data_IF_574539883248
#
_entry.id   IF_574539883248
#
_cell.length_a   1.000
_cell.length_b   1.000
_cell.length_c   1.000
_cell.angle_alpha   90.00
_cell.angle_beta   90.00
_cell.angle_gamma   90.00
#
_symmetry.space_group_name_H-M   'P 1'
#
loop_
_entity.id
_entity.type
_entity.pdbx_description
1 polymer ?
#
# COMPACT_ATOMS: atom_id res chain seq x y z
N UNK A 1 -14.44 14.02 -72.46
CA UNK A 1 -16.17 14.67 -72.21
C UNK A 1 -17.07 13.94 -72.67
N UNK A 2 -17.75 12.91 -72.48
CA UNK A 2 -19.01 12.44 -73.81
C UNK A 2 -19.72 11.03 -71.99
N UNK A 3 -20.77 11.77 -71.69
CA UNK A 3 -21.77 11.00 -70.72
C UNK A 3 -22.92 10.49 -71.24
N UNK A 4 -23.65 9.25 -70.82
CA UNK A 4 -24.55 8.37 -71.16
C UNK A 4 -23.76 6.92 -70.88
N UNK A 5 -24.65 5.37 -70.59
CA UNK A 5 -26.14 5.89 -70.16
C UNK A 5 -25.98 4.49 -68.93
N UNK A 6 -27.10 4.89 -67.63
CA UNK A 6 -27.57 3.57 -66.29
C UNK A 6 -28.37 2.95 -67.73
N UNK A 7 -28.42 1.47 -67.30
CA UNK A 7 -29.71 0.59 -66.94
C UNK A 7 -29.40 -0.87 -66.26
N UNK A 8 -30.01 -1.17 -65.33
CA UNK A 8 -30.59 -1.98 -63.93
C UNK A 8 -30.52 -3.39 -65.21
N UNK A 9 -30.46 -4.32 -64.55
CA UNK A 9 -31.28 -5.71 -64.51
C UNK A 9 -30.77 -6.30 -62.78
N UNK A 10 -32.11 -6.84 -62.22
CA UNK A 10 -32.49 -7.52 -61.59
C UNK A 10 -32.11 -8.97 -61.71
N UNK A 11 -31.30 -9.35 -60.74
CA UNK A 11 -31.47 -11.18 -60.61
C UNK A 11 -31.54 -11.45 -59.33
N UNK A 12 -32.51 -11.37 -58.47
CA UNK A 12 -32.79 -12.23 -56.89
C UNK A 12 -32.35 -13.88 -57.17
N UNK A 13 -31.39 -13.83 -56.49
CA UNK A 13 -31.51 -15.28 -56.05
C UNK A 13 -31.39 -15.69 -54.45
N UNK A 14 -32.02 -16.66 -53.63
CA UNK A 14 -32.11 -16.85 -52.18
C UNK A 14 -31.34 -17.48 -51.73
N UNK A 15 -31.74 -17.16 -50.44
CA UNK A 15 -30.97 -17.99 -48.82
C UNK A 15 -29.13 -17.79 -49.23
N UNK A 16 -28.58 -17.87 -48.44
CA UNK A 16 -28.80 -18.13 -46.60
C UNK A 16 -28.34 -17.38 -45.15
N UNK A 17 -29.22 -17.38 -44.50
CA UNK A 17 -28.58 -17.18 -43.08
C UNK A 17 -27.40 -17.15 -42.68
N UNK A 18 -26.56 -16.28 -41.86
CA UNK A 18 -25.28 -17.43 -41.19
C UNK A 18 -25.10 -16.23 -40.40
N UNK A 19 -25.43 -16.09 -39.25
CA UNK A 19 -25.46 -15.13 -38.27
C UNK A 19 -23.93 -15.34 -37.72
N UNK A 20 -23.13 -14.25 -38.07
CA UNK A 20 -21.43 -14.21 -37.38
C UNK A 20 -21.44 -13.09 -36.75
N UNK A 21 -21.99 -13.08 -35.25
CA UNK A 21 -21.66 -12.02 -34.68
C UNK A 21 -20.46 -10.94 -34.39
N UNK A 22 -21.00 -10.01 -34.13
CA UNK A 22 -20.10 -8.40 -34.06
C UNK A 22 -19.23 -8.95 -33.09
N UNK A 23 -17.86 -9.60 -32.78
CA UNK A 23 -16.47 -9.10 -32.66
C UNK A 23 -16.27 -7.94 -31.66
N UNK A 24 -16.96 -7.01 -30.95
CA UNK A 24 -16.86 -6.05 -30.17
C UNK A 24 -14.96 -5.92 -30.03
N UNK A 25 -14.04 -5.38 -30.61
CA UNK A 25 -12.76 -5.49 -30.18
C UNK A 25 -12.63 -3.75 -29.32
N UNK A 26 -13.16 -3.76 -28.12
CA UNK A 26 -12.96 -1.92 -27.84
C UNK A 26 -11.45 -2.82 -27.23
N UNK A 27 -10.70 -2.39 -27.83
CA UNK A 27 -9.22 -2.40 -27.14
C UNK A 27 -9.44 -1.45 -25.90
N UNK A 28 -9.43 -2.14 -24.44
CA UNK A 28 -9.55 -1.68 -23.22
C UNK A 28 -8.34 -0.73 -23.38
N UNK A 29 -8.98 1.07 -23.36
CA UNK A 29 -7.46 1.76 -23.18
C UNK A 29 -6.91 1.79 -21.55
N UNK A 30 -6.15 0.92 -21.37
CA UNK A 30 -5.97 0.89 -19.49
C UNK A 30 -5.99 2.77 -19.40
N UNK A 31 -6.79 2.96 -18.40
CA UNK A 31 -5.85 4.55 -18.15
C UNK A 31 -4.31 4.56 -17.84
N UNK A 32 -3.88 5.25 -18.69
CA UNK A 32 -2.18 5.74 -18.61
C UNK A 32 -2.09 5.82 -17.12
N UNK A 33 -2.81 6.65 -16.72
CA UNK A 33 -2.61 7.38 -15.25
C UNK A 33 -2.90 6.50 -13.87
N UNK A 34 -3.01 5.16 -14.29
CA UNK A 34 -2.47 4.10 -13.19
C UNK A 34 -0.87 4.28 -12.78
N UNK A 35 0.04 4.70 -13.74
CA UNK A 35 1.23 4.39 -13.54
C UNK A 35 2.59 5.30 -12.49
N UNK A 36 1.12 6.29 -12.78
CA UNK A 36 1.65 7.58 -11.80
C UNK A 36 1.77 7.91 -10.88
N UNK A 37 0.79 6.80 -9.71
CA UNK A 37 0.68 6.67 -8.56
C UNK A 37 1.18 5.68 -7.92
N UNK A 38 2.76 5.83 -8.20
CA UNK A 38 3.51 4.84 -7.19
C UNK A 38 3.29 5.27 -5.90
N UNK A 39 2.43 4.82 -5.37
CA UNK A 39 2.03 5.87 -3.81
C UNK A 39 3.37 6.69 -3.04
N UNK A 40 2.77 7.73 -2.72
CA UNK A 40 3.76 8.28 -2.57
C UNK A 40 3.46 7.75 -0.67
N UNK A 41 4.69 7.14 0.07
CA UNK A 41 4.95 6.67 1.48
C UNK A 41 3.96 8.00 2.07
N UNK A 42 2.80 7.74 2.71
CA UNK A 42 2.33 8.32 3.87
C UNK A 42 3.11 8.59 5.07
N UNK A 43 4.21 9.37 5.45
CA UNK A 43 5.35 9.23 5.89
C UNK A 43 5.45 10.88 7.19
N UNK A 44 4.12 12.04 6.52
CA UNK A 44 4.42 13.00 7.42
C UNK A 44 3.89 13.53 8.30
N UNK A 45 3.22 12.39 9.40
CA UNK A 45 3.32 12.46 10.80
C UNK A 45 4.61 11.95 11.45
N UNK A 46 5.26 11.18 11.01
CA UNK A 46 6.63 10.69 11.25
C UNK A 46 7.57 11.08 11.01
N UNK A 47 7.84 12.28 9.99
CA UNK A 47 8.66 13.13 10.05
C UNK A 47 8.58 14.71 10.64
N UNK A 48 6.92 14.99 11.13
CA UNK A 48 6.48 16.08 11.69
C UNK A 48 6.85 15.37 13.47
N UNK A 49 6.68 14.24 13.85
CA UNK A 49 7.15 13.78 15.06
C UNK A 49 8.89 13.96 15.08
N UNK A 50 9.15 13.30 13.53
CA UNK A 50 10.78 13.66 14.35
C UNK A 50 11.56 14.51 14.72
N UNK A 51 10.94 15.80 13.68
CA UNK A 51 11.41 17.50 13.63
C UNK A 51 10.61 18.01 14.63
N UNK A 52 9.59 17.86 15.54
CA UNK A 52 9.01 17.92 16.91
C UNK A 52 10.04 17.40 17.86
N UNK A 53 10.58 16.30 17.62
CA UNK A 53 11.30 15.82 18.96
C UNK A 53 10.13 14.85 20.08
N UNK A 54 9.05 14.65 19.18
CA UNK A 54 7.60 14.08 20.10
C UNK A 54 8.26 13.01 21.28
N UNK A 55 7.13 12.98 21.68
CA UNK A 55 6.96 11.38 22.97
C UNK A 55 5.50 11.29 23.28
N UNK A 56 5.23 10.37 22.92
CA UNK A 56 3.61 9.55 23.55
C UNK A 56 3.21 10.32 22.70
N UNK A 57 3.73 10.56 21.26
CA UNK A 57 2.57 10.86 20.72
C UNK A 57 1.72 9.49 19.42
N UNK A 58 0.79 9.62 19.05
CA UNK A 58 0.01 8.88 18.39
C UNK A 58 0.27 9.09 16.56
N UNK A 59 0.61 7.80 15.95
CA UNK A 59 0.59 8.98 14.51
C UNK A 59 0.30 7.34 13.90
N UNK A 60 0.44 7.59 12.49
CA UNK A 60 0.07 6.83 11.30
C UNK A 60 0.76 7.24 10.22
N UNK A 61 1.86 5.84 9.92
CA UNK A 61 2.67 6.16 9.05
C UNK A 61 2.91 4.79 7.59
N UNK A 62 2.58 5.39 6.98
CA UNK A 62 2.88 4.34 5.78
C UNK A 62 4.21 4.20 4.94
N UNK A 63 5.17 3.33 5.46
CA UNK A 63 6.23 3.42 4.51
C UNK A 63 7.21 1.85 4.71
N UNK A 64 8.46 2.08 3.42
CA UNK A 64 9.02 1.36 3.15
C UNK A 64 10.09 0.29 4.44
N UNK A 65 9.47 -0.92 4.77
CA UNK A 65 10.55 -1.76 5.53
C UNK A 65 11.97 -1.72 4.62
N UNK A 66 12.99 -0.98 5.51
CA UNK A 66 14.41 -1.11 4.75
C UNK A 66 15.27 -2.08 5.84
N UNK A 67 15.19 -2.99 6.47
CA UNK A 67 16.07 -3.38 7.70
C UNK A 67 15.11 -4.16 8.28
N UNK A 68 14.97 -5.56 8.92
CA UNK A 68 14.59 -6.50 9.40
C UNK A 68 15.96 -6.64 10.99
N UNK A 69 15.43 -6.41 11.91
CA UNK A 69 16.65 -6.45 12.95
C UNK A 69 16.27 -8.20 13.98
N UNK A 70 17.31 -8.64 14.25
CA UNK A 70 17.31 -9.39 15.81
C UNK A 70 16.02 -9.57 16.30
N UNK A 71 15.33 -9.93 16.78
CA UNK A 71 14.27 -10.20 17.59
C UNK A 71 15.17 -9.75 18.86
N UNK A 72 14.49 -9.36 20.39
CA UNK A 72 15.06 -9.33 21.16
C UNK A 72 14.65 -10.49 21.99
N UNK A 73 15.76 -11.11 22.91
CA UNK A 73 15.98 -11.90 23.74
C UNK A 73 16.49 -11.84 24.93
N UNK A 74 15.84 -10.71 25.74
CA UNK A 74 15.38 -9.66 26.93
C UNK A 74 14.69 -9.26 27.07
N UNK A 75 13.68 -9.89 27.69
CA UNK A 75 12.25 -9.05 28.16
C UNK A 75 11.37 -9.87 27.60
N UNK A 76 10.12 -9.03 26.96
CA UNK A 76 9.21 -9.65 26.28
C UNK A 76 9.65 -9.36 24.76
N UNK A 77 9.22 -10.58 23.82
CA UNK A 77 9.39 -10.72 22.74
C UNK A 77 9.64 -9.61 21.33
N UNK A 78 9.90 -9.08 21.07
CA UNK A 78 9.69 -8.28 19.93
C UNK A 78 10.03 -8.34 18.35
N UNK A 79 9.46 -8.25 17.62
CA UNK A 79 9.91 -8.10 16.11
C UNK A 79 10.29 -6.63 15.83
N UNK A 80 11.40 -6.21 15.69
CA UNK A 80 11.46 -5.22 15.26
C UNK A 80 12.54 -4.62 13.88
N UNK A 81 12.23 -3.78 13.01
CA UNK A 81 12.20 -3.52 11.93
C UNK A 81 12.67 -2.19 11.84
N UNK A 82 13.50 -2.03 10.84
CA UNK A 82 13.70 -0.53 10.36
C UNK A 82 12.21 0.08 9.24
N UNK A 83 11.64 1.15 9.41
CA UNK A 83 10.99 1.78 8.33
C UNK A 83 12.08 2.80 7.35
N UNK A 84 12.29 3.15 6.54
CA UNK A 84 12.70 4.22 5.67
C UNK A 84 11.51 5.51 5.22
N UNK A 85 11.51 6.89 5.52
CA UNK A 85 10.86 7.84 5.73
C UNK A 85 11.27 8.56 4.20
N UNK A 86 10.84 9.00 3.85
CA UNK A 86 10.56 9.92 2.53
C UNK A 86 11.76 11.41 2.49
N UNK A 87 11.95 12.08 3.98
CA UNK A 87 13.52 12.77 4.46
C UNK A 87 14.81 11.60 4.33
N UNK A 88 14.52 10.78 4.06
CA UNK A 88 15.78 10.11 3.93
C UNK A 88 16.03 9.25 5.03
N UNK A 89 15.47 9.67 6.69
CA UNK A 89 15.77 9.21 8.22
C UNK A 89 14.88 7.74 7.91
N UNK A 90 14.85 7.03 9.07
CA UNK A 90 14.29 6.05 9.44
C UNK A 90 13.53 6.02 10.85
N UNK A 91 12.76 5.48 11.14
CA UNK A 91 12.11 4.87 12.02
C UNK A 91 12.05 3.56 12.24
N UNK A 92 12.54 3.01 14.16
CA UNK A 92 12.59 1.67 14.82
C UNK A 92 11.17 1.46 14.74
N UNK A 93 10.85 0.35 14.48
CA UNK A 93 9.95 -0.21 14.95
C UNK A 93 9.58 -1.57 15.97
N UNK A 94 8.93 -1.34 17.22
CA UNK A 94 9.05 -2.71 17.98
C UNK A 94 7.81 -3.33 18.21
N UNK A 95 7.52 -3.99 17.50
CA UNK A 95 6.18 -4.73 17.82
C UNK A 95 6.09 -6.11 19.01
N UNK A 96 5.27 -5.73 19.92
CA UNK A 96 5.34 -6.92 21.04
C UNK A 96 4.86 -8.07 20.13
N UNK A 97 5.92 -9.13 19.85
CA UNK A 97 4.89 -10.63 19.35
C UNK A 97 4.18 -11.18 20.63
N UNK A 98 4.47 -11.45 21.95
CA UNK A 98 3.89 -11.94 22.68
C UNK A 98 2.08 -11.35 22.87
N UNK A 99 2.15 -9.72 22.25
CA UNK A 99 0.55 -9.68 22.48
C UNK A 99 -0.17 -9.43 20.76
N UNK A 100 0.48 -9.53 19.98
CA UNK A 100 -0.28 -9.89 18.80
C UNK A 100 0.94 -10.55 17.96
N UNK A 101 0.20 -11.47 17.00
CA UNK A 101 0.94 -12.10 16.20
C UNK A 101 1.98 -11.24 15.31
N UNK A 102 3.08 -12.00 14.79
CA UNK A 102 4.19 -11.64 13.95
C UNK A 102 3.97 -11.39 12.39
N UNK A 103 4.21 -9.87 12.29
CA UNK A 103 3.80 -9.52 10.80
C UNK A 103 4.95 -10.63 10.04
N UNK A 104 4.41 -11.46 8.57
CA UNK A 104 5.51 -12.15 7.87
C UNK A 104 6.07 -10.97 7.00
N UNK A 105 7.05 -10.08 7.30
CA UNK A 105 7.61 -9.08 6.65
C UNK A 105 9.03 -9.69 5.96
N UNK A 106 9.01 -9.03 4.38
CA UNK A 106 11.08 -8.99 3.88
C UNK A 106 10.67 -7.78 3.89
N UNK A 107 12.57 -7.49 3.89
CA UNK A 107 12.69 -6.11 2.89
C UNK A 107 12.11 -5.17 1.90
N UNK A 108 11.49 -4.24 1.55
CA UNK A 108 10.72 -3.61 0.56
C UNK A 108 9.67 -3.89 0.59
N UNK A 109 9.02 -4.48 1.73
CA UNK A 109 7.56 -4.54 1.61
C UNK A 109 6.86 -2.93 1.99
N UNK A 110 5.65 -2.69 1.68
CA UNK A 110 5.04 -1.23 2.07
C UNK A 110 4.01 -1.86 3.24
N UNK A 111 4.21 -1.18 4.26
CA UNK A 111 3.34 -1.35 5.71
C UNK A 111 2.72 0.04 6.49
N UNK A 112 1.50 0.09 6.62
CA UNK A 112 0.76 0.98 7.05
C UNK A 112 0.91 0.70 9.06
N UNK A 113 1.46 1.35 9.49
CA UNK A 113 1.65 1.28 10.99
C UNK A 113 1.01 2.53 11.44
N UNK A 114 0.19 2.31 12.92
CA UNK A 114 -0.24 3.30 13.67
C UNK A 114 -0.18 2.69 15.30
N UNK A 115 0.39 3.24 15.70
CA UNK A 115 1.13 3.15 17.34
C UNK A 115 1.75 4.67 17.71
N UNK A 116 2.48 4.50 19.21
CA UNK A 116 2.96 5.68 19.86
C UNK A 116 3.84 5.53 19.55
N UNK A 117 5.24 7.04 19.15
CA UNK A 117 6.17 7.46 18.71
C UNK A 117 6.62 8.37 19.71
N UNK A 118 7.99 7.64 19.80
CA UNK A 118 8.55 8.42 20.74
C UNK A 118 10.46 8.71 20.19
N UNK A 119 10.59 10.28 20.17
CA UNK A 119 11.88 10.40 19.46
C UNK A 119 12.76 9.66 20.48
N UNK A 120 14.02 10.02 19.65
CA UNK A 120 15.41 9.19 20.72
C UNK A 120 16.66 9.71 19.13
N UNK A 121 17.93 9.97 19.29
CA UNK A 121 19.32 10.26 18.67
C UNK A 121 19.17 9.70 17.48
N UNK A 122 18.32 8.30 17.09
CA UNK A 122 18.43 7.46 16.23
C UNK A 122 17.69 7.92 15.06
N UNK A 123 16.23 8.80 15.41
CA UNK A 123 15.61 8.70 14.56
C UNK A 123 14.18 8.40 15.15
N UNK A 124 13.95 7.85 16.31
CA UNK A 124 12.24 7.51 16.83
C UNK A 124 12.56 6.05 17.07
N UNK A 125 10.97 5.59 17.48
CA UNK A 125 10.82 3.96 17.84
C UNK A 125 9.16 4.89 17.83
N UNK A 126 8.40 3.46 17.02
CA UNK A 126 7.34 3.54 17.24
C UNK A 126 6.51 1.95 17.86
N UNK A 127 6.26 1.95 19.03
CA UNK A 127 5.81 0.95 20.16
C UNK A 127 4.34 0.71 19.82
N UNK A 128 3.52 0.00 21.18
CA UNK A 128 1.89 0.05 20.88
C UNK A 128 1.30 -0.61 20.00
N UNK A 129 2.16 -0.99 19.15
CA UNK A 129 1.53 -2.04 17.51
C UNK A 129 0.20 -2.74 17.54
N UNK A 130 -0.10 -2.75 18.47
CA UNK A 130 -1.24 -3.91 19.34
C UNK A 130 -2.43 -3.25 20.15
N UNK A 131 -3.31 -4.40 20.06
CA UNK A 131 -4.87 -3.81 20.57
C UNK A 131 -4.21 -3.62 22.51
N UNK A 132 -4.36 -2.29 22.98
CA UNK A 132 -4.75 -2.06 24.36
C UNK A 132 -5.49 -2.77 24.73
N UNK A 133 -5.25 -3.65 26.33
CA UNK A 133 -5.62 -4.26 27.23
C UNK A 133 -7.10 -2.83 28.38
N UNK A 134 -6.39 -1.46 27.89
CA UNK A 134 -7.46 -1.16 28.88
C UNK A 134 -7.65 0.24 27.90
N UNK A 135 -8.73 1.38 28.43
CA UNK A 135 -8.87 2.17 27.48
C UNK A 135 -8.09 3.86 28.08
N UNK A 136 -6.51 3.23 28.89
CA UNK A 136 -5.82 4.39 29.60
C UNK A 136 -4.60 4.46 28.17
N UNK A 137 -4.64 3.57 27.06
CA UNK A 137 -3.56 3.60 26.09
C UNK A 137 -4.73 3.17 24.62
N UNK A 138 -4.58 4.18 23.30
CA UNK A 138 -4.95 4.03 22.27
C UNK A 138 -4.49 2.36 21.94
N UNK A 139 -5.14 1.76 21.17
CA UNK A 139 -4.66 0.32 20.40
C UNK A 139 -4.05 1.23 19.12
N UNK A 140 -2.67 0.64 18.88
CA UNK A 140 -1.92 0.36 17.69
C UNK A 140 -2.10 -0.88 16.49
N UNK A 141 -1.78 -1.12 15.34
CA UNK A 141 -1.67 -1.99 15.03
C UNK A 141 -0.39 -1.96 13.55
N UNK A 142 -0.48 -3.07 12.76
CA UNK A 142 0.55 -2.93 11.77
C UNK A 142 -0.53 -3.35 10.78
N UNK A 143 -0.64 -3.23 9.45
CA UNK A 143 -0.91 -3.33 7.81
C UNK A 143 -0.48 -3.78 7.01
N UNK A 144 0.00 -5.02 6.65
CA UNK A 144 0.60 -5.60 5.47
C UNK A 144 -0.77 -6.17 4.72
N UNK A 145 -0.44 -5.38 3.34
CA UNK A 145 -1.28 -5.73 2.23
C UNK A 145 -3.09 -5.68 2.37
N UNK A 146 -3.43 -5.10 3.44
CA UNK A 146 -4.59 -5.02 4.00
C UNK A 146 -4.89 -6.12 5.17
N UNK A 147 -3.63 -6.93 5.42
CA UNK A 147 -4.19 -8.00 6.81
C UNK A 147 -3.14 -7.15 7.72
N UNK A 148 -4.21 -6.66 9.39
CA UNK A 148 -4.06 -6.15 9.87
C UNK A 148 -3.71 -7.43 11.02
N UNK A 149 -2.73 -6.86 11.95
CA UNK A 149 -1.97 -7.67 13.30
C UNK A 149 -2.19 -6.42 14.41
N UNK A 150 -2.68 -6.80 15.58
CA UNK A 150 -2.79 -6.51 16.67
C UNK A 150 -3.37 -7.17 18.01
#
# INVERSE_FOLDING_TARGET
MRKSKRRSNLSACLIVCLLFLQGCSGAAQVPINARGNSLKSDDSQAIEAQNGRAIKQIITVEARVVRLLREDDQGLPHQKFLIGLSNGTTVLIAHDIAMAPRVPLNVGDIVTIHGEYIWNAKGGLIHWTHRSDTPRHESGWIDLNGVRYQ
#
